data_IF_864222611389
#
_entry.id   IF_864222611389
#
_cell.length_a   1.000
_cell.length_b   1.000
_cell.length_c   1.000
_cell.angle_alpha   90.00
_cell.angle_beta   90.00
_cell.angle_gamma   90.00
#
_symmetry.space_group_name_H-M   'P 1'
#
loop_
_entity.id
_entity.type
_entity.pdbx_description
1 polymer ?
#
# COMPACT_ATOMS: atom_id res chain seq x y z
N UNK A 1 11.30 28.43 -17.34
CA UNK A 1 10.94 26.79 -16.75
C UNK A 1 10.72 25.85 -15.57
N UNK A 2 9.88 25.54 -15.35
CA UNK A 2 9.87 25.23 -13.93
C UNK A 2 10.47 23.60 -14.12
N UNK A 3 11.01 23.77 -12.57
CA UNK A 3 12.18 22.08 -11.97
C UNK A 3 11.00 21.33 -12.52
N UNK A 4 11.66 20.05 -13.21
CA UNK A 4 11.12 18.88 -13.21
C UNK A 4 10.37 18.43 -12.22
N UNK A 5 11.25 18.57 -11.04
CA UNK A 5 11.01 17.72 -9.80
C UNK A 5 10.30 19.07 -8.74
N UNK A 6 9.58 18.70 -7.94
CA UNK A 6 9.00 19.36 -7.04
C UNK A 6 8.92 18.78 -5.99
N UNK A 7 9.04 19.88 -4.63
CA UNK A 7 9.07 19.60 -3.19
C UNK A 7 8.49 21.09 -2.52
N UNK A 8 7.28 20.72 -2.07
CA UNK A 8 6.54 21.27 -1.30
C UNK A 8 6.62 21.03 0.40
N UNK A 9 6.57 22.42 0.96
CA UNK A 9 6.30 21.76 2.39
C UNK A 9 5.02 22.72 3.44
N UNK A 10 4.61 22.10 4.21
CA UNK A 10 3.31 23.07 4.72
C UNK A 10 3.50 22.52 6.41
N UNK A 11 3.63 23.36 6.98
CA UNK A 11 3.33 23.23 8.75
C UNK A 11 1.94 23.44 9.18
N UNK A 12 1.31 22.42 9.77
CA UNK A 12 0.04 21.95 11.10
C UNK A 12 -0.63 23.76 10.90
N UNK A 13 0.65 24.85 11.58
CA UNK A 13 0.64 25.92 12.56
C UNK A 13 1.13 26.95 11.51
N UNK A 14 1.48 28.29 10.83
CA UNK A 14 1.73 29.08 10.86
C UNK A 14 2.74 29.58 11.41
N UNK A 15 2.55 29.57 12.80
CA UNK A 15 2.95 30.23 13.87
C UNK A 15 3.31 29.26 15.09
N UNK A 16 4.28 29.29 15.86
CA UNK A 16 4.54 28.48 17.22
C UNK A 16 4.30 29.73 18.27
N UNK A 17 3.31 29.41 19.54
CA UNK A 17 3.62 30.42 20.53
C UNK A 17 5.00 30.28 21.01
N UNK A 18 5.57 31.49 21.47
CA UNK A 18 6.75 31.46 22.73
C UNK A 18 6.11 30.76 23.95
N UNK A 19 6.64 29.53 24.56
CA UNK A 19 6.41 29.13 25.83
C UNK A 19 7.78 28.37 26.03
N UNK A 20 7.66 28.16 27.06
CA UNK A 20 8.48 27.56 28.27
C UNK A 20 8.90 25.68 27.77
N UNK A 21 7.99 24.64 27.20
CA UNK A 21 8.03 23.81 26.94
C UNK A 21 8.11 23.68 25.20
N UNK A 22 8.75 22.36 24.79
CA UNK A 22 8.85 22.06 23.21
C UNK A 22 7.64 22.04 22.95
N UNK A 23 7.39 21.96 21.34
CA UNK A 23 6.06 21.77 20.53
C UNK A 23 5.85 20.92 19.99
N UNK A 24 5.10 20.36 19.99
CA UNK A 24 4.61 19.18 18.13
C UNK A 24 4.39 20.05 17.67
N UNK A 25 5.01 19.76 16.15
CA UNK A 25 4.41 20.26 14.75
C UNK A 25 4.51 19.42 13.92
N UNK A 26 3.17 19.12 12.92
CA UNK A 26 3.42 18.15 11.94
C UNK A 26 3.92 18.93 10.51
N UNK A 27 4.70 18.68 10.15
CA UNK A 27 5.57 18.86 8.88
C UNK A 27 4.77 17.52 7.32
N UNK A 28 3.71 18.46 6.68
CA UNK A 28 3.40 17.38 5.04
C UNK A 28 4.29 17.83 4.35
N UNK A 29 5.14 17.08 3.73
CA UNK A 29 5.85 17.04 2.70
C UNK A 29 5.59 16.36 1.55
N UNK A 30 4.88 17.60 0.52
CA UNK A 30 4.54 16.95 -0.82
C UNK A 30 5.46 16.79 -2.26
N UNK A 31 5.22 16.14 -2.74
CA UNK A 31 6.40 15.58 -3.53
C UNK A 31 5.58 15.90 -5.53
N UNK A 32 6.15 15.74 -6.20
CA UNK A 32 5.22 16.44 -7.66
C UNK A 32 6.07 16.52 -8.66
N UNK A 33 6.19 16.37 -10.07
CA UNK A 33 6.92 16.37 -11.32
C UNK A 33 5.82 17.19 -11.96
N UNK A 34 6.41 18.16 -12.69
CA UNK A 34 6.19 18.56 -13.43
C UNK A 34 6.48 17.90 -15.22
N UNK A 35 7.04 16.90 -15.56
CA UNK A 35 7.57 16.23 -16.38
C UNK A 35 6.34 15.26 -17.30
N UNK A 36 6.50 15.44 -18.75
CA UNK A 36 5.61 15.03 -19.43
C UNK A 36 5.53 13.01 -19.27
N UNK A 37 4.68 12.53 -20.02
CA UNK A 37 4.41 11.67 -20.05
C UNK A 37 5.38 10.12 -20.64
N UNK A 38 6.34 10.59 -20.56
CA UNK A 38 7.51 9.78 -20.74
C UNK A 38 8.10 8.62 -20.20
N UNK A 39 7.39 7.42 -20.25
CA UNK A 39 7.06 6.65 -18.75
C UNK A 39 8.60 5.44 -19.07
N UNK A 40 8.81 5.28 -18.48
CA UNK A 40 9.92 3.76 -18.02
C UNK A 40 9.47 2.57 -18.92
N UNK A 41 9.94 2.19 -19.63
CA UNK A 41 9.62 0.27 -19.63
C UNK A 41 9.63 0.02 -18.49
N UNK A 42 8.87 -1.26 -18.50
CA UNK A 42 8.84 -1.51 -17.09
C UNK A 42 9.94 -3.19 -17.08
N UNK A 43 10.27 -3.87 -15.90
CA UNK A 43 10.92 -5.18 -15.78
C UNK A 43 9.62 -5.69 -14.66
N UNK A 44 8.95 -6.40 -15.01
CA UNK A 44 7.89 -7.24 -14.48
C UNK A 44 7.39 -8.57 -14.29
N UNK A 45 7.95 -8.50 -13.03
CA UNK A 45 7.95 -10.62 -11.85
C UNK A 45 6.73 -10.23 -11.45
N UNK A 46 6.38 -11.59 -12.02
CA UNK A 46 4.98 -11.87 -11.39
C UNK A 46 5.09 -13.27 -10.65
N UNK A 47 4.77 -13.35 -9.50
CA UNK A 47 5.28 -14.76 -8.09
C UNK A 47 3.86 -14.73 -8.39
N UNK A 48 3.70 -16.20 -8.72
CA UNK A 48 1.71 -16.40 -8.34
C UNK A 48 1.64 -17.91 -7.71
N UNK A 49 1.07 -17.96 -6.70
CA UNK A 49 0.56 -19.12 -5.68
C UNK A 49 0.16 -20.08 -6.68
N UNK A 50 0.06 -21.29 -6.72
CA UNK A 50 -0.12 -22.18 -7.39
C UNK A 50 -0.80 -23.61 -6.21
N UNK A 51 -0.78 -23.42 -5.12
CA UNK A 51 -1.24 -24.48 -3.80
C UNK A 51 -2.67 -25.04 -4.01
N UNK A 52 -3.03 -25.93 -3.56
CA UNK A 52 -4.18 -26.84 -3.85
C UNK A 52 -5.48 -25.96 -3.84
N UNK A 53 -5.52 -25.10 -2.73
CA UNK A 53 -6.17 -23.72 -2.17
C UNK A 53 -7.03 -23.11 -3.52
N UNK A 54 -5.63 -22.45 -4.09
CA UNK A 54 -5.81 -21.84 -5.76
C UNK A 54 -6.83 -22.37 -6.78
N UNK A 55 -6.50 -23.74 -6.68
CA UNK A 55 -7.68 -24.73 -7.14
C UNK A 55 -9.03 -24.68 -6.88
N UNK A 56 -9.58 -24.20 -5.79
CA UNK A 56 -11.10 -24.46 -4.99
C UNK A 56 -11.98 -23.05 -6.09
N UNK A 57 -12.92 -24.31 -6.42
CA UNK A 57 -13.91 -23.29 -7.14
C UNK A 57 -14.83 -22.62 -5.98
N UNK A 58 -14.87 -21.02 -6.90
CA UNK A 58 -15.80 -20.14 -6.05
C UNK A 58 -17.24 -19.53 -6.77
N UNK A 59 -17.80 -19.67 -6.34
CA UNK A 59 -19.04 -18.62 -7.17
C UNK A 59 -19.03 -17.44 -6.80
N UNK A 60 -19.04 -16.52 -7.86
CA UNK A 60 -20.02 -15.16 -7.35
C UNK A 60 -21.08 -14.49 -6.74
N UNK A 61 -21.64 -14.06 -6.57
CA UNK A 61 -22.86 -13.47 -6.17
C UNK A 61 -24.37 -13.79 -7.10
N UNK A 62 -23.78 -14.04 -8.16
CA UNK A 62 -24.61 -14.02 -9.05
C UNK A 62 -24.87 -15.82 -9.27
N UNK A 63 -23.53 -16.40 -9.50
CA UNK A 63 -24.24 -17.82 -9.41
C UNK A 63 -24.54 -18.36 -8.13
N UNK A 64 -24.34 -17.90 -7.52
CA UNK A 64 -24.51 -18.28 -5.77
C UNK A 64 -26.12 -18.05 -5.33
N UNK A 65 -26.85 -16.81 -6.12
CA UNK A 65 -28.21 -16.78 -6.55
C UNK A 65 -28.43 -18.03 -7.03
N UNK A 66 -27.79 -17.98 -8.35
CA UNK A 66 -28.17 -18.78 -9.38
C UNK A 66 -28.28 -20.22 -8.53
N UNK A 67 -27.54 -21.04 -7.85
CA UNK A 67 -27.49 -21.69 -7.30
C UNK A 67 -28.63 -22.29 -5.98
N UNK A 68 -29.03 -21.02 -5.21
CA UNK A 68 -29.98 -21.12 -4.52
C UNK A 68 -31.25 -20.81 -5.24
N UNK A 69 -31.83 -20.49 -6.34
CA UNK A 69 -32.86 -20.89 -6.81
C UNK A 69 -32.88 -22.14 -7.72
N UNK A 70 -31.73 -22.63 -8.05
CA UNK A 70 -31.97 -23.85 -7.99
C UNK A 70 -32.07 -25.15 -6.97
N UNK A 71 -32.35 -24.65 -5.96
CA UNK A 71 -32.63 -25.92 -4.83
C UNK A 71 -31.33 -26.25 -4.24
N UNK A 72 -30.12 -25.85 -4.88
CA UNK A 72 -29.04 -26.34 -4.69
C UNK A 72 -27.79 -25.54 -2.95
N UNK A 73 -28.30 -24.97 -2.99
CA UNK A 73 -28.36 -24.03 -1.24
C UNK A 73 -29.65 -23.53 -1.06
N UNK A 74 -29.65 -23.95 0.36
CA UNK A 74 -31.45 -23.64 1.37
C UNK A 74 -30.40 -22.70 2.19
N UNK A 75 -31.41 -21.54 2.37
CA UNK A 75 -31.08 -21.21 3.43
C UNK A 75 -31.79 -21.46 4.86
N UNK A 76 -30.78 -21.83 5.87
CA UNK A 76 -31.10 -22.21 7.34
C UNK A 76 -31.03 -21.28 8.07
N UNK A 77 -31.44 -21.14 9.31
CA UNK A 77 -31.29 -20.13 10.60
C UNK A 77 -30.37 -21.03 11.70
N UNK A 78 -29.08 -20.52 11.77
CA UNK A 78 -28.27 -21.33 12.47
C UNK A 78 -28.12 -20.07 13.87
N UNK A 79 -28.63 -20.68 14.67
CA UNK A 79 -28.87 -19.09 16.34
C UNK A 79 -29.44 -17.92 16.00
N UNK A 80 -30.50 -17.86 14.87
CA UNK A 80 -30.97 -16.99 14.69
C UNK A 80 -30.57 -16.18 13.62
N UNK A 81 -29.61 -16.09 12.94
CA UNK A 81 -29.04 -15.56 11.85
C UNK A 81 -29.11 -16.39 10.55
N UNK A 82 -29.59 -15.63 9.58
CA UNK A 82 -29.49 -16.71 8.38
C UNK A 82 -28.17 -17.32 7.61
N UNK A 83 -27.91 -18.10 7.55
CA UNK A 83 -27.27 -19.11 6.52
C UNK A 83 -27.63 -20.11 5.68
N UNK A 84 -25.96 -20.72 5.13
CA UNK A 84 -26.59 -21.42 3.73
C UNK A 84 -25.81 -22.46 3.89
N UNK A 85 -26.86 -23.38 3.83
CA UNK A 85 -26.36 -24.74 3.50
C UNK A 85 -26.35 -25.21 2.29
N UNK A 86 -25.02 -25.93 1.87
CA UNK A 86 -25.51 -26.40 0.37
C UNK A 86 -26.02 -27.82 0.49
N UNK A 87 -26.75 -28.04 -0.13
CA UNK A 87 -27.26 -29.56 -0.51
C UNK A 87 -26.08 -30.18 -1.55
N UNK A 88 -26.78 -31.50 -1.99
CA UNK A 88 -25.99 -32.21 -2.77
C UNK A 88 -25.59 -30.79 -4.27
N UNK A 89 -25.08 -30.12 -4.51
CA UNK A 89 -24.45 -29.47 -5.77
C UNK A 89 -24.08 -30.24 -6.67
N UNK A 90 -24.64 -30.28 -7.93
CA UNK A 90 -24.66 -31.05 -8.92
C UNK A 90 -23.56 -30.75 -9.91
N UNK A 91 -22.62 -32.24 -9.96
CA UNK A 91 -21.16 -31.80 -10.46
C UNK A 91 -21.14 -30.66 -11.76
N UNK A 92 -22.03 -31.16 -12.39
CA UNK A 92 -21.97 -30.29 -13.58
C UNK A 92 -22.00 -28.69 -13.24
N UNK A 93 -22.97 -28.03 -11.99
CA UNK A 93 -22.89 -26.84 -11.60
C UNK A 93 -21.61 -26.23 -11.20
N UNK A 94 -21.28 -27.36 -10.46
CA UNK A 94 -19.92 -27.25 -9.78
C UNK A 94 -18.60 -26.77 -10.67
N UNK A 95 -18.38 -27.86 -12.09
CA UNK A 95 -17.69 -27.58 -12.83
C UNK A 95 -17.92 -26.32 -13.75
N UNK A 96 -19.08 -25.46 -13.77
CA UNK A 96 -19.19 -24.23 -13.97
C UNK A 96 -18.76 -23.23 -13.12
N UNK A 97 -18.59 -23.29 -11.99
CA UNK A 97 -18.05 -22.35 -10.95
C UNK A 97 -16.17 -21.94 -11.73
N UNK A 98 -15.96 -21.05 -11.46
CA UNK A 98 -14.39 -20.55 -11.96
C UNK A 98 -13.32 -20.97 -10.72
N UNK A 99 -12.18 -21.38 -10.55
CA UNK A 99 -11.15 -21.45 -9.84
C UNK A 99 -10.65 -20.08 -9.72
N UNK A 100 -9.87 -20.42 -8.77
CA UNK A 100 -9.26 -18.69 -8.11
C UNK A 100 -8.61 -18.93 -9.41
N UNK A 101 -7.46 -20.05 -9.63
CA UNK A 101 -6.17 -19.76 -10.58
C UNK A 101 -6.98 -19.25 -12.38
N UNK A 102 -8.27 -19.77 -12.57
CA UNK A 102 -8.52 -19.10 -13.62
C UNK A 102 -9.10 -17.65 -13.80
N UNK A 103 -9.14 -17.01 -12.78
CA UNK A 103 -8.87 -15.72 -12.86
C UNK A 103 -8.00 -15.04 -12.44
N UNK A 104 -6.80 -15.56 -12.10
CA UNK A 104 -5.52 -15.48 -12.16
C UNK A 104 -5.07 -15.49 -13.55
N UNK A 105 -5.42 -16.66 -14.44
CA UNK A 105 -4.94 -16.52 -15.94
C UNK A 105 -5.37 -15.82 -16.37
N UNK A 106 -6.67 -15.38 -16.11
CA UNK A 106 -7.44 -14.08 -17.30
C UNK A 106 -6.72 -12.84 -16.85
N UNK A 107 -6.15 -12.35 -15.55
CA UNK A 107 -5.71 -11.15 -15.15
C UNK A 107 -4.26 -11.51 -15.78
N UNK A 108 -3.52 -12.09 -16.10
CA UNK A 108 -2.02 -12.43 -16.40
C UNK A 108 -1.96 -12.57 -18.18
N UNK A 109 -3.10 -13.01 -18.44
CA UNK A 109 -3.97 -12.60 -20.14
C UNK A 109 -3.63 -11.22 -20.19
N UNK A 110 -4.63 -10.39 -19.47
CA UNK A 110 -5.06 -9.19 -19.73
C UNK A 110 -3.72 -8.21 -19.24
N UNK A 111 -2.75 -8.93 -18.78
CA UNK A 111 -1.73 -7.51 -18.47
C UNK A 111 -0.29 -8.23 -19.56
N UNK A 112 -0.53 -9.16 -19.79
CA UNK A 112 0.09 -9.48 -21.17
C UNK A 112 -0.17 -8.72 -22.63
N UNK A 113 -1.55 -8.78 -22.70
CA UNK A 113 -1.78 -7.80 -24.01
C UNK A 113 -1.63 -6.63 -23.50
N UNK A 114 -1.12 -5.63 -22.21
CA UNK A 114 -1.30 -4.74 -21.99
C UNK A 114 0.36 -3.58 -22.03
N UNK A 115 1.10 -5.25 -22.26
CA UNK A 115 2.94 -5.02 -22.23
C UNK A 115 3.56 -4.53 -23.52
N UNK A 116 4.54 -3.67 -23.49
CA UNK A 116 4.84 -2.76 -24.70
C UNK A 116 6.03 -3.18 -24.79
N UNK A 117 6.41 -3.46 -26.28
CA UNK A 117 7.46 -4.16 -26.91
C UNK A 117 8.60 -3.91 -26.41
N UNK A 118 9.09 -2.74 -25.75
CA UNK A 118 10.05 -2.24 -24.85
C UNK A 118 10.00 -3.38 -23.04
N UNK A 119 8.71 -3.31 -22.93
CA UNK A 119 8.90 -4.22 -21.76
C UNK A 119 9.50 -5.44 -21.41
N UNK A 120 9.76 -5.93 -20.42
CA UNK A 120 10.10 -7.47 -20.05
C UNK A 120 9.04 -8.19 -18.56
N UNK A 121 8.70 -9.35 -19.00
CA UNK A 121 7.62 -10.12 -18.23
C UNK A 121 8.26 -11.44 -17.70
N UNK A 122 7.75 -11.59 -16.11
CA UNK A 122 8.61 -13.03 -16.16
C UNK A 122 7.59 -13.38 -15.33
N UNK A 123 7.22 -15.00 -15.10
CA UNK A 123 6.22 -15.57 -14.11
C UNK A 123 6.66 -16.73 -13.90
N UNK A 124 7.39 -16.90 -12.17
CA UNK A 124 6.99 -17.53 -10.89
C UNK A 124 6.14 -18.14 -10.38
N UNK A 125 6.05 -19.62 -10.48
CA UNK A 125 4.98 -19.98 -10.04
C UNK A 125 5.68 -20.69 -8.39
N UNK A 126 4.39 -21.01 -7.50
CA UNK A 126 5.46 -21.26 -6.40
C UNK A 126 3.97 -22.27 -5.54
N UNK A 127 4.68 -22.83 -4.74
CA UNK A 127 3.95 -23.35 -3.90
C UNK A 127 4.77 -24.30 -2.91
N UNK A 128 4.90 -25.62 -2.14
CA UNK A 128 6.02 -25.79 -1.44
C UNK A 128 6.98 -25.45 -2.38
N UNK A 129 7.31 -26.01 -3.67
CA UNK A 129 8.63 -25.69 -4.22
C UNK A 129 8.20 -24.02 -5.22
N UNK A 130 9.12 -23.31 -5.84
CA UNK A 130 9.07 -22.66 -6.90
C UNK A 130 9.59 -22.76 -8.48
N UNK A 131 9.15 -22.55 -9.64
CA UNK A 131 9.81 -22.76 -10.65
C UNK A 131 9.03 -21.55 -11.37
N UNK A 132 10.44 -21.18 -12.49
CA UNK A 132 9.69 -20.19 -13.46
C UNK A 132 9.36 -20.78 -14.62
N UNK A 133 8.02 -20.15 -14.89
CA UNK A 133 7.18 -20.55 -16.31
C UNK A 133 7.60 -19.81 -16.85
N UNK A 134 7.91 -18.91 -17.10
CA UNK A 134 8.04 -17.02 -17.96
C UNK A 134 9.29 -17.03 -17.04
N UNK A 135 10.66 -17.35 -17.89
CA UNK A 135 11.90 -16.11 -17.59
C UNK A 135 11.75 -15.08 -18.43
N UNK A 136 13.06 -14.19 -18.50
CA UNK A 136 12.41 -12.56 -18.33
C UNK A 136 12.67 -12.50 -19.92
N UNK A 137 11.36 -12.35 -20.44
CA UNK A 137 10.61 -12.43 -21.86
C UNK A 137 10.59 -11.04 -22.28
N UNK A 138 11.26 -10.73 -23.20
CA UNK A 138 10.28 -9.25 -23.85
C UNK A 138 8.59 -9.17 -23.78
N UNK A 139 7.94 -8.29 -23.63
CA UNK A 139 6.68 -7.96 -24.44
C UNK A 139 5.96 -7.67 -25.46
N UNK A 140 7.19 -8.41 -26.54
CA UNK A 140 7.00 -8.00 -27.95
C UNK A 140 6.85 -9.34 -28.48
N UNK A 141 7.01 -10.74 -27.43
CA UNK A 141 6.56 -12.19 -27.85
C UNK A 141 5.26 -12.38 -26.89
N UNK A 142 4.42 -12.03 -27.10
CA UNK A 142 2.98 -12.04 -26.44
C UNK A 142 2.31 -13.53 -26.79
N UNK A 143 2.65 -14.44 -27.83
CA UNK A 143 1.72 -15.56 -28.06
C UNK A 143 2.73 -16.31 -26.72
N UNK A 144 4.01 -16.39 -27.26
CA UNK A 144 4.62 -17.25 -26.08
C UNK A 144 4.32 -16.98 -24.94
N UNK A 145 4.49 -16.07 -24.62
CA UNK A 145 3.84 -15.37 -22.71
C UNK A 145 2.85 -15.98 -22.52
N UNK A 146 1.24 -15.68 -23.05
CA UNK A 146 0.09 -16.61 -23.38
C UNK A 146 0.03 -18.00 -23.48
N UNK A 147 0.72 -18.69 -24.44
CA UNK A 147 0.85 -19.90 -24.54
C UNK A 147 1.52 -20.22 -22.88
N UNK A 148 2.57 -19.96 -22.46
CA UNK A 148 3.19 -20.20 -20.95
C UNK A 148 2.24 -20.14 -19.97
N UNK A 149 1.17 -19.26 -19.90
CA UNK A 149 0.25 -18.84 -18.74
C UNK A 149 -0.76 -19.94 -18.94
N UNK A 150 -0.89 -20.56 -19.85
CA UNK A 150 -2.00 -21.95 -20.47
C UNK A 150 -1.94 -23.16 -19.01
N UNK A 151 -0.07 -23.07 -19.06
CA UNK A 151 0.60 -24.41 -18.12
C UNK A 151 0.49 -23.88 -16.81
N UNK A 152 0.07 -23.10 -16.39
CA UNK A 152 -0.20 -22.90 -14.84
C UNK A 152 -1.21 -23.01 -14.20
N UNK A 153 -2.12 -23.99 -14.76
CA UNK A 153 -2.96 -24.86 -13.43
C UNK A 153 -2.74 -26.37 -14.18
N UNK A 154 -1.67 -27.06 -14.86
CA UNK A 154 -1.03 -28.26 -14.78
C UNK A 154 0.14 -28.33 -13.54
N UNK A 155 0.55 -27.16 -13.14
CA UNK A 155 1.75 -27.07 -12.19
C UNK A 155 1.24 -28.04 -10.98
N UNK A 156 2.31 -29.10 -10.63
CA UNK A 156 2.38 -29.76 -8.96
C UNK A 156 3.52 -29.25 -8.20
N UNK A 157 3.01 -28.71 -7.79
CA UNK A 157 4.65 -27.62 -6.78
C UNK A 157 4.21 -28.41 -5.16
N UNK A 158 3.36 -28.83 -4.93
CA UNK A 158 2.62 -29.31 -3.56
C UNK A 158 1.38 -28.48 -2.89
N UNK A 159 1.42 -28.77 -1.71
CA UNK A 159 0.01 -28.31 -1.08
C UNK A 159 0.42 -27.28 0.03
N UNK A 160 1.61 -27.28 0.74
CA UNK A 160 2.18 -26.03 1.22
C UNK A 160 2.39 -24.90 0.55
N UNK A 161 2.43 -23.37 0.88
CA UNK A 161 2.91 -22.12 0.78
C UNK A 161 4.12 -21.57 1.20
N UNK A 162 5.10 -21.67 0.48
CA UNK A 162 6.04 -20.80 0.62
C UNK A 162 6.83 -19.97 -0.59
N UNK A 163 6.36 -18.51 0.38
CA UNK A 163 6.51 -17.37 -0.37
C UNK A 163 7.71 -16.63 -0.91
N UNK A 164 9.03 -16.99 0.15
CA UNK A 164 9.96 -17.26 0.14
C UNK A 164 10.62 -17.38 -1.35
N UNK A 165 10.69 -18.93 -1.38
CA UNK A 165 10.70 -19.50 -2.48
C UNK A 165 10.63 -18.78 -4.34
N UNK A 166 9.49 -18.46 -4.08
CA UNK A 166 8.55 -17.32 -4.88
C UNK A 166 9.21 -16.07 -5.07
N UNK A 167 9.37 -15.56 -4.34
CA UNK A 167 10.46 -14.14 -4.24
C UNK A 167 11.62 -14.01 -4.23
N UNK A 168 11.82 -15.00 -4.29
CA UNK A 168 13.73 -15.57 -4.46
C UNK A 168 13.57 -15.49 -6.13
N UNK A 169 12.93 -16.60 -6.53
CA UNK A 169 13.44 -16.75 -8.13
C UNK A 169 12.42 -15.55 -8.72
N UNK A 170 11.61 -14.65 -8.65
CA UNK A 170 11.16 -13.78 -9.18
C UNK A 170 12.08 -12.28 -9.04
N UNK A 171 12.49 -12.46 -7.91
CA UNK A 171 13.45 -11.25 -7.73
C UNK A 171 14.75 -11.71 -8.66
N UNK A 172 15.68 -13.06 -8.94
CA UNK A 172 16.58 -13.15 -9.95
C UNK A 172 15.96 -13.53 -11.17
N UNK A 173 15.10 -13.35 -12.06
CA UNK A 173 14.61 -13.61 -13.10
C UNK A 173 14.47 -11.54 -13.19
N UNK A 174 14.26 -10.71 -12.44
CA UNK A 174 14.48 -9.29 -12.56
C UNK A 174 15.53 -8.81 -12.82
N UNK A 175 16.60 -9.58 -11.53
CA UNK A 175 18.05 -9.34 -11.82
C UNK A 175 18.77 -9.63 -13.17
N UNK A 176 18.24 -10.55 -13.85
CA UNK A 176 18.63 -10.68 -15.18
C UNK A 176 18.96 -9.60 -16.56
N UNK A 177 18.16 -8.63 -16.07
CA UNK A 177 18.12 -7.49 -16.94
C UNK A 177 18.95 -6.72 -15.87
N UNK A 178 20.05 -6.05 -16.41
CA UNK A 178 20.81 -5.60 -16.08
C UNK A 178 21.48 -4.06 -16.53
N UNK A 179 20.32 -3.56 -17.56
CA UNK A 179 20.67 -2.31 -18.76
C UNK A 179 19.99 -1.30 -17.72
N UNK A 180 19.60 -1.54 -16.10
CA UNK A 180 19.27 -0.31 -16.06
C UNK A 180 17.85 1.16 -16.60
N UNK A 181 17.23 0.55 -17.46
CA UNK A 181 16.45 1.40 -18.58
C UNK A 181 15.45 1.43 -17.63
N UNK A 182 14.86 0.40 -17.26
CA UNK A 182 13.48 -0.20 -16.61
C UNK A 182 12.85 0.09 -15.49
N UNK A 183 11.66 0.26 -15.00
CA UNK A 183 11.39 0.67 -13.69
C UNK A 183 11.28 -1.12 -13.56
N UNK A 184 12.22 -1.63 -12.90
CA UNK A 184 12.17 -3.04 -11.88
C UNK A 184 10.81 -2.89 -10.84
N UNK A 185 9.69 -4.11 -11.00
CA UNK A 185 8.65 -4.33 -10.12
C UNK A 185 8.43 -5.43 -10.16
N UNK A 186 8.53 -5.80 -8.29
CA UNK A 186 7.82 -7.69 -8.37
C UNK A 186 6.21 -7.47 -7.90
N UNK A 187 5.62 -8.04 -8.10
CA UNK A 187 4.16 -8.87 -7.60
C UNK A 187 3.76 -9.75 -7.01
N UNK A 188 3.19 -9.80 -5.74
CA UNK A 188 3.22 -11.97 -5.27
C UNK A 188 1.68 -11.64 -4.77
N UNK A 189 1.53 -12.77 -5.45
CA UNK A 189 -0.39 -13.08 -5.21
C UNK A 189 0.16 -14.38 -4.42
N UNK A 190 -1.29 -14.62 -3.45
CA UNK A 190 -1.31 -15.67 -2.76
C UNK A 190 -2.92 -15.58 -1.94
N UNK A 191 -3.24 -16.81 -1.54
CA UNK A 191 -4.42 -17.06 -1.24
C UNK A 191 -4.45 -17.54 0.60
N UNK A 192 -3.07 -17.94 0.63
CA UNK A 192 -2.78 -18.61 2.13
C UNK A 192 -1.32 -18.19 2.77
N UNK A 193 -1.90 -19.16 4.07
CA UNK A 193 -0.17 -18.19 4.61
C UNK A 193 1.00 -18.84 4.30
N UNK A 194 2.32 -18.23 4.97
CA UNK A 194 3.13 -18.68 4.50
C UNK A 194 3.76 -19.40 5.59
N UNK A 195 4.94 -20.16 4.99
CA UNK A 195 5.69 -21.29 6.53
C UNK A 195 7.28 -21.08 6.04
N UNK A 196 7.84 -19.96 5.18
CA UNK A 196 8.86 -19.50 5.45
C UNK A 196 8.74 -18.27 5.91
N UNK A 197 7.89 -17.12 6.48
CA UNK A 197 8.16 -16.06 6.53
C UNK A 197 9.59 -15.05 6.97
N UNK A 198 10.23 -15.99 7.75
CA UNK A 198 11.66 -15.69 7.74
C UNK A 198 12.67 -15.23 6.70
N UNK A 199 12.19 -15.73 5.27
CA UNK A 199 13.20 -15.82 4.25
C UNK A 199 12.18 -14.90 3.71
N UNK A 200 10.86 -14.67 3.54
CA UNK A 200 10.22 -13.76 3.09
C UNK A 200 10.67 -12.54 3.26
N UNK A 201 10.97 -12.01 4.92
CA UNK A 201 11.47 -10.79 5.10
C UNK A 201 12.89 -10.89 4.52
N UNK A 202 13.90 -11.84 4.47
CA UNK A 202 15.12 -12.29 4.29
C UNK A 202 15.46 -11.42 2.99
N UNK A 203 14.19 -11.74 1.82
CA UNK A 203 14.18 -10.64 0.67
C UNK A 203 13.83 -9.86 0.16
N UNK A 204 12.53 -9.79 1.54
CA UNK A 204 12.25 -8.05 1.13
C UNK A 204 13.52 -7.20 1.65
N UNK A 205 14.52 -7.16 2.44
CA UNK A 205 15.40 -6.47 2.79
C UNK A 205 16.24 -6.77 1.67
N UNK A 206 16.56 -7.60 0.84
CA UNK A 206 17.31 -7.40 -0.38
C UNK A 206 16.89 -6.58 -0.96
N UNK A 207 15.17 -7.43 -1.43
CA UNK A 207 14.60 -6.40 -2.94
C UNK A 207 14.74 -4.57 -2.18
N UNK A 208 14.69 -4.31 -0.71
CA UNK A 208 14.44 -3.21 -0.65
C UNK A 208 16.02 -2.49 -0.66
N UNK A 209 17.19 -2.88 -0.48
CA UNK A 209 18.67 -3.23 -0.87
C UNK A 209 19.17 -2.24 -2.21
N UNK A 210 18.42 -3.16 -2.91
CA UNK A 210 18.19 -3.62 -4.38
C UNK A 210 17.24 -2.04 -4.93
N UNK A 211 16.68 -1.42 -4.15
CA UNK A 211 15.16 -0.60 -4.83
C UNK A 211 14.09 -1.26 -5.30
N UNK A 212 14.25 -2.39 -5.69
CA UNK A 212 12.74 -3.32 -6.37
C UNK A 212 11.37 -3.07 -5.85
N UNK A 213 10.67 -2.10 -5.76
CA UNK A 213 9.46 -2.32 -5.29
C UNK A 213 8.51 -3.78 -5.29
N UNK A 214 8.36 -4.57 -4.29
CA UNK A 214 7.84 -5.72 -4.47
C UNK A 214 5.91 -5.34 -3.51
N UNK A 215 5.10 -5.36 -4.70
CA UNK A 215 3.26 -5.00 -4.31
C UNK A 215 2.70 -6.64 -3.82
N UNK A 216 2.02 -6.84 -2.99
CA UNK A 216 1.33 -7.75 -2.48
C UNK A 216 0.28 -8.10 -2.50
N UNK A 217 -0.76 -8.63 -2.90
CA UNK A 217 -2.19 -9.10 -3.41
C UNK A 217 -2.22 -10.03 -2.43
N UNK A 218 -3.17 -10.34 -1.64
CA UNK A 218 -3.69 -11.21 -0.42
C UNK A 218 -5.06 -11.76 -1.21
N UNK A 219 -5.50 -12.44 -0.97
CA UNK A 219 -7.01 -12.97 -1.41
C UNK A 219 -7.80 -13.71 -0.28
N UNK A 220 -8.46 -13.23 0.00
CA UNK A 220 -9.49 -13.51 1.19
C UNK A 220 -9.24 -13.70 3.04
N UNK A 221 -9.42 -14.22 3.18
CA UNK A 221 -8.35 -14.66 4.68
C UNK A 221 -7.54 -15.06 5.26
N UNK A 222 -7.06 -15.71 4.50
CA UNK A 222 -6.21 -16.94 5.12
C UNK A 222 -4.37 -16.76 4.16
N UNK A 223 -4.65 -15.12 4.13
CA UNK A 223 -3.09 -14.45 3.91
C UNK A 223 -2.39 -14.27 5.09
N UNK A 224 -1.29 -13.98 5.38
CA UNK A 224 -0.55 -13.39 6.55
C UNK A 224 -0.15 -11.72 6.53
N UNK A 225 -1.18 -10.90 6.57
CA UNK A 225 -0.84 -9.75 6.58
C UNK A 225 0.16 -8.45 7.03
N UNK A 226 0.26 -9.28 8.76
CA UNK A 226 1.65 -9.06 9.64
C UNK A 226 2.89 -9.22 8.55
N UNK A 227 2.82 -9.85 7.84
CA UNK A 227 4.09 -10.26 6.82
C UNK A 227 4.06 -9.40 5.41
N UNK A 228 2.59 -9.47 4.58
CA UNK A 228 2.92 -8.78 3.14
C UNK A 228 2.61 -7.65 3.31
N UNK A 229 2.14 -6.75 4.50
CA UNK A 229 2.20 -5.13 4.45
C UNK A 229 3.54 -5.06 4.87
N UNK A 230 4.35 -5.39 6.10
CA UNK A 230 5.91 -4.72 5.80
C UNK A 230 6.51 -4.90 4.42
N UNK A 231 6.62 -6.37 4.05
CA UNK A 231 7.10 -6.38 2.51
C UNK A 231 6.94 -5.23 1.57
N UNK A 232 5.53 -4.40 1.24
CA UNK A 232 5.15 -3.73 0.43
C UNK A 232 5.70 -2.73 1.23
N UNK A 233 5.67 -2.46 1.89
CA UNK A 233 5.80 -0.40 2.64
C UNK A 233 7.51 -0.74 2.69
N UNK A 234 8.17 -1.40 3.00
CA UNK A 234 9.62 -1.34 3.27
C UNK A 234 10.39 -1.33 1.92
N UNK A 235 9.81 -2.07 0.87
CA UNK A 235 9.89 -1.84 -0.60
C UNK A 235 9.53 -0.91 -1.33
N UNK A 236 8.75 0.10 -0.91
CA UNK A 236 7.65 0.82 -2.42
C UNK A 236 7.09 0.28 -2.87
N UNK A 237 6.32 -0.69 -2.08
CA UNK A 237 5.74 -1.53 -3.40
C UNK A 237 3.88 -1.07 -2.05
N UNK A 238 2.79 -1.78 -2.78
CA UNK A 238 1.55 -1.25 -2.43
C UNK A 238 0.84 -2.99 -1.94
N UNK A 239 0.26 -2.78 -0.52
CA UNK A 239 -0.42 -4.15 -0.22
C UNK A 239 -1.88 -3.85 -0.49
N UNK A 240 -2.24 -4.80 -1.09
CA UNK A 240 -3.42 -5.17 -1.56
C UNK A 240 -4.17 -6.31 -0.68
N UNK A 241 -5.42 -6.09 -0.01
CA UNK A 241 -6.39 -6.98 0.04
C UNK A 241 -7.55 -7.14 -1.20
N UNK A 242 -7.73 -8.55 -1.21
CA UNK A 242 -9.13 -8.78 -2.52
C UNK A 242 -9.81 -8.92 -1.75
N UNK A 243 -11.49 -9.14 -1.31
CA UNK A 243 -12.04 -9.77 -0.68
C UNK A 243 -12.69 -10.44 -1.53
N UNK A 244 -13.08 -11.00 -2.59
CA UNK A 244 -13.30 -11.27 -3.50
C UNK A 244 -12.62 -11.65 -5.03
N UNK A 245 -12.83 -13.12 -5.38
CA UNK A 245 -11.88 -13.20 -6.59
C UNK A 245 -12.37 -12.77 -8.04
N UNK A 246 -13.08 -11.87 -7.60
CA UNK A 246 -13.21 -11.31 -9.06
C UNK A 246 -12.75 -9.47 -8.89
N UNK A 247 -12.04 -9.69 -7.91
CA UNK A 247 -11.52 -8.34 -7.99
C UNK A 247 -10.30 -8.74 -8.47
N UNK A 248 -9.21 -9.99 -8.88
CA UNK A 248 -7.86 -10.33 -9.60
C UNK A 248 -8.04 -9.52 -10.53
N UNK A 249 -8.73 -9.16 -11.41
CA UNK A 249 -8.08 -8.57 -12.94
C UNK A 249 -8.14 -7.19 -12.69
N UNK A 250 -8.93 -6.86 -12.02
CA UNK A 250 -8.91 -4.82 -11.36
C UNK A 250 -7.52 -4.89 -10.72
N UNK A 251 -7.51 -5.46 -9.56
CA UNK A 251 -6.13 -5.45 -8.97
C UNK A 251 -4.60 -5.64 -9.78
N UNK A 252 -4.95 -6.46 -10.62
CA UNK A 252 -3.35 -7.18 -11.54
C UNK A 252 -3.61 -5.68 -12.35
N UNK A 253 -4.57 -5.27 -13.27
CA UNK A 253 -4.46 -4.50 -14.00
C UNK A 253 -4.18 -2.75 -13.62
N UNK A 254 -4.45 -2.54 -12.08
CA UNK A 254 -3.82 -1.18 -11.86
C UNK A 254 -2.80 -1.48 -11.07
N UNK A 255 -2.04 -2.33 -10.69
CA UNK A 255 -0.37 -2.76 -10.66
C UNK A 255 0.17 -2.84 -11.73
N UNK A 256 -0.07 -2.94 -13.11
CA UNK A 256 0.63 -2.75 -13.86
C UNK A 256 0.57 -1.29 -15.06
N UNK A 257 -0.94 -0.98 -14.66
CA UNK A 257 -0.54 0.65 -15.06
C UNK A 257 0.03 1.66 -13.81
N UNK A 258 0.21 1.26 -12.93
CA UNK A 258 0.99 1.91 -11.64
C UNK A 258 2.56 1.34 -11.99
N UNK A 259 2.98 0.00 -12.61
CA UNK A 259 4.30 0.05 -13.38
C UNK A 259 4.60 0.66 -14.38
N UNK A 260 3.86 0.79 -14.94
CA UNK A 260 4.06 1.93 -16.46
C UNK A 260 3.94 3.33 -16.31
N UNK A 261 3.45 3.96 -14.91
CA UNK A 261 3.40 4.99 -14.93
C UNK A 261 4.39 5.68 -13.80
N UNK A 262 5.86 4.65 -14.19
CA UNK A 262 6.77 5.45 -13.04
C UNK A 262 7.87 6.15 -14.42
N UNK A 263 8.07 7.36 -14.17
CA UNK A 263 9.06 8.17 -14.62
C UNK A 263 10.11 8.39 -14.12
N UNK A 264 10.50 8.66 -12.48
CA UNK A 264 11.43 8.45 -11.60
C UNK A 264 11.57 7.55 -10.75
N UNK A 265 12.84 7.04 -10.57
CA UNK A 265 13.35 5.69 -9.79
C UNK A 265 14.08 6.33 -8.58
N UNK A 266 13.74 5.94 -7.23
CA UNK A 266 14.59 6.24 -6.14
C UNK A 266 14.81 7.19 -5.60
N UNK A 267 13.47 7.47 -5.77
CA UNK A 267 13.08 8.45 -5.07
C UNK A 267 13.46 8.78 -3.32
N UNK A 268 14.15 9.66 -2.98
CA UNK A 268 14.68 9.70 -1.41
C UNK A 268 14.50 10.96 -1.00
N UNK A 269 14.05 11.28 -0.29
CA UNK A 269 13.86 12.43 0.73
C UNK A 269 14.60 12.69 2.02
N UNK A 270 15.58 13.61 1.94
CA UNK A 270 16.63 13.80 2.84
C UNK A 270 15.95 15.05 4.42
N UNK A 271 15.57 14.91 5.34
CA UNK A 271 15.66 15.99 6.29
C UNK A 271 16.55 16.34 7.05
N UNK A 272 17.36 17.62 7.10
CA UNK A 272 17.84 17.94 7.70
C UNK A 272 17.35 18.72 9.18
N UNK A 273 16.58 18.76 9.97
CA UNK A 273 16.63 19.86 10.85
C UNK A 273 17.46 20.25 11.48
N UNK A 274 16.67 21.68 11.99
CA UNK A 274 17.94 22.98 12.38
C UNK A 274 18.24 22.61 13.98
N UNK A 275 19.26 22.87 14.23
CA UNK A 275 19.77 22.48 16.32
C UNK A 275 18.34 22.80 16.81
N UNK A 276 18.41 21.77 17.65
CA UNK A 276 17.34 21.59 18.85
C UNK A 276 16.18 21.05 18.23
N UNK A 277 16.07 21.03 16.96
CA UNK A 277 14.33 20.17 16.29
C UNK A 277 15.06 18.79 16.45
N UNK A 278 13.68 17.97 17.07
CA UNK A 278 13.56 16.49 16.42
C UNK A 278 12.45 16.10 15.95
N UNK A 279 12.75 14.74 15.22
CA UNK A 279 11.98 14.11 14.38
C UNK A 279 11.56 12.83 15.08
N UNK A 280 9.70 13.02 16.35
CA UNK A 280 9.33 12.27 16.54
C UNK A 280 9.02 10.98 15.72
N UNK A 281 8.59 11.13 14.87
CA UNK A 281 7.95 10.13 13.98
C UNK A 281 7.74 10.25 12.22
N UNK A 282 7.72 9.91 11.48
CA UNK A 282 7.83 10.08 10.26
C UNK A 282 6.41 9.11 9.21
N UNK A 283 5.56 9.56 8.39
CA UNK A 283 4.74 8.55 7.71
C UNK A 283 4.93 9.09 6.67
N UNK A 284 4.87 7.82 5.66
CA UNK A 284 4.08 7.98 3.91
C UNK A 284 2.68 8.02 4.48
N UNK A 285 1.99 9.00 3.83
CA UNK A 285 0.28 9.26 3.64
C UNK A 285 0.07 8.95 2.26
N UNK A 286 0.50 9.05 1.50
CA UNK A 286 0.44 8.88 0.09
C UNK A 286 1.16 8.11 -1.10
N UNK A 287 0.67 6.90 -1.53
CA UNK A 287 -0.71 6.45 -1.93
C UNK A 287 -1.22 6.13 -0.59
N UNK A 288 -0.59 5.25 0.46
CA UNK A 288 -1.12 4.53 1.84
C UNK A 288 -0.19 5.07 3.25
N UNK A 289 -1.00 5.06 4.11
CA UNK A 289 -0.36 5.47 5.55
C UNK A 289 0.64 4.36 5.28
N UNK A 290 1.71 4.63 5.55
CA UNK A 290 2.60 3.74 6.22
C UNK A 290 3.90 4.19 6.99
N UNK A 291 4.20 3.67 8.07
CA UNK A 291 5.04 4.06 9.40
C UNK A 291 6.62 4.21 8.65
N UNK A 292 7.56 5.28 8.55
CA UNK A 292 9.03 5.15 7.74
C UNK A 292 10.00 5.25 8.88
N UNK A 293 10.94 4.96 8.82
CA UNK A 293 12.19 4.43 9.56
C UNK A 293 12.09 5.88 9.82
N UNK A 294 12.64 6.57 10.57
CA UNK A 294 13.27 7.63 10.96
C UNK A 294 14.43 7.29 11.91
N UNK A 295 15.47 7.19 11.00
CA UNK A 295 17.14 6.68 11.62
C UNK A 295 17.49 7.87 10.91
N UNK A 296 18.48 8.93 12.38
CA UNK A 296 19.13 9.88 11.98
C UNK A 296 20.84 9.06 11.74
N UNK A 297 21.24 9.89 10.71
CA UNK A 297 22.52 9.48 10.31
C UNK A 297 23.46 10.76 10.05
N UNK A 298 23.97 11.39 10.41
CA UNK A 298 25.12 12.19 10.90
C UNK A 298 23.94 13.48 10.24
N UNK A 299 23.24 13.61 11.93
CA UNK A 299 21.80 14.80 11.79
C UNK A 299 21.14 15.19 10.53
N UNK A 300 20.92 13.88 10.08
CA UNK A 300 19.74 14.08 8.81
C UNK A 300 19.43 12.41 8.80
N UNK A 301 17.83 12.85 8.30
CA UNK A 301 17.06 11.66 8.49
C UNK A 301 16.70 11.60 7.08
N UNK A 302 16.89 9.86 6.35
CA UNK A 302 16.59 9.12 5.42
C UNK A 302 15.46 8.85 4.99
N UNK A 303 14.52 9.02 3.65
CA UNK A 303 13.30 8.24 3.76
C UNK A 303 13.16 7.84 2.49
N UNK A 304 13.77 6.79 1.98
CA UNK A 304 13.48 5.79 1.02
C UNK A 304 12.21 5.79 0.52
N UNK A 305 11.64 6.17 -0.60
CA UNK A 305 9.82 6.33 -1.32
C UNK A 305 10.03 5.55 -2.47
N UNK A 306 11.05 4.94 -2.63
CA UNK A 306 10.97 4.21 -4.21
C UNK A 306 10.44 4.99 -5.71
N UNK A 307 9.79 4.44 -6.08
CA UNK A 307 9.79 5.27 -7.77
C UNK A 307 8.52 6.50 -7.66
N UNK A 308 8.48 7.38 -8.13
CA UNK A 308 7.61 8.17 -8.62
C UNK A 308 6.56 7.78 -9.56
N UNK A 309 5.52 7.53 -9.17
CA UNK A 309 4.22 6.61 -9.97
C UNK A 309 3.80 8.20 -10.16
N UNK A 310 3.11 8.61 -11.57
CA UNK A 310 2.45 9.78 -11.72
C UNK A 310 0.76 9.37 -11.27
N UNK A 311 -0.03 10.92 -10.93
CA UNK A 311 -0.51 10.65 -9.75
C UNK A 311 -0.70 9.76 -8.71
N UNK A 312 -0.10 9.50 -7.99
CA UNK A 312 0.65 8.63 -7.15
C UNK A 312 2.08 9.39 -6.36
N UNK A 313 1.78 10.10 -6.41
CA UNK A 313 2.94 10.99 -6.27
C UNK A 313 3.16 11.09 -4.12
N UNK A 314 4.30 10.69 -3.67
CA UNK A 314 4.66 10.28 -2.24
C UNK A 314 4.45 11.23 -1.87
N UNK A 315 3.81 11.31 -0.27
CA UNK A 315 3.58 12.77 0.49
C UNK A 315 3.92 12.08 1.71
N UNK A 316 4.55 13.01 2.50
CA UNK A 316 4.92 12.65 3.92
C UNK A 316 4.57 13.25 5.10
N UNK A 317 4.24 13.26 6.36
CA UNK A 317 3.39 13.57 7.54
C UNK A 317 4.92 13.52 8.50
N UNK A 318 5.37 14.43 8.91
CA UNK A 318 6.50 13.90 10.09
C UNK A 318 5.86 15.02 11.25
N UNK A 319 5.95 14.55 12.22
CA UNK A 319 6.11 14.76 13.75
C UNK A 319 7.32 15.44 14.03
N UNK A 320 7.32 17.16 13.91
CA UNK A 320 9.10 17.63 14.69
C UNK A 320 8.68 18.25 15.99
N UNK A 321 9.43 17.89 17.24
CA UNK A 321 9.26 18.78 17.96
C UNK A 321 10.68 19.71 18.16
N UNK A 322 9.79 20.68 18.01
CA UNK A 322 9.93 22.30 18.05
C UNK A 322 10.48 22.66 19.32
N UNK A 323 12.35 23.35 20.09
CA UNK A 323 12.88 23.59 20.79
C UNK A 323 11.85 25.30 21.05
N UNK A 324 12.57 25.51 22.26
CA UNK A 324 11.72 27.03 22.65
C UNK A 324 12.42 28.00 21.92
N UNK A 325 12.13 28.77 21.56
CA UNK A 325 12.75 30.39 21.01
C UNK A 325 12.05 31.20 20.85
N UNK A 326 12.84 32.56 21.49
CA UNK A 326 12.06 33.65 21.40
C UNK A 326 11.19 34.41 20.00
N UNK A 327 10.62 35.41 20.28
CA UNK A 327 9.68 35.95 18.94
C UNK A 327 10.51 36.14 18.18
N UNK A 328 10.41 35.70 16.96
CA UNK A 328 10.94 35.80 15.33
C UNK A 328 10.71 34.41 14.06
N UNK A 329 11.16 34.42 12.96
CA UNK A 329 11.37 33.82 12.03
C UNK A 329 12.39 32.81 12.05
N UNK A 330 12.22 31.82 12.34
CA UNK A 330 13.43 30.60 12.14
C UNK A 330 12.87 29.24 11.56
N UNK A 331 14.10 28.57 10.75
CA UNK A 331 14.07 27.30 9.84
C UNK A 331 14.03 26.28 11.08
N UNK A 332 12.80 25.80 10.69
CA UNK A 332 12.78 24.21 11.85
C UNK A 332 13.54 23.06 11.02
N UNK A 333 13.82 22.94 9.43
CA UNK A 333 14.31 22.10 8.63
C UNK A 333 14.71 22.99 7.36
N UNK A 334 15.67 21.88 6.60
CA UNK A 334 15.92 21.69 5.35
C UNK A 334 15.32 20.51 5.09
N UNK A 335 14.46 19.96 3.68
CA UNK A 335 14.13 18.85 3.09
C UNK A 335 14.49 18.85 1.59
N UNK A 336 15.43 17.81 1.29
CA UNK A 336 16.19 17.42 -0.11
C UNK A 336 15.79 16.38 -0.86
N UNK A 337 14.50 16.62 -1.89
CA UNK A 337 14.18 15.30 -2.37
C UNK A 337 15.27 15.05 -3.88
N UNK A 338 16.05 13.57 -3.89
CA UNK A 338 16.38 13.14 -4.89
C UNK A 338 15.87 11.91 -6.12
N UNK A 339 15.91 12.14 -6.99
CA UNK A 339 15.93 11.07 -7.51
C UNK A 339 16.96 10.56 -9.00
N UNK A 340 16.24 9.67 -9.42
CA UNK A 340 16.76 9.55 -10.78
C UNK A 340 15.98 9.20 -12.35
N UNK A 341 16.57 9.98 -12.65
CA UNK A 341 15.79 10.13 -14.33
C UNK A 341 16.29 9.66 -15.22
N UNK A 342 15.92 8.23 -16.13
CA UNK A 342 16.46 7.74 -16.75
C UNK A 342 16.37 7.98 -18.51
N UNK A 343 15.18 8.72 -18.50
CA UNK A 343 14.54 9.07 -19.94
C UNK A 343 15.50 10.18 -20.07
N UNK A 344 15.46 10.94 -19.37
CA UNK A 344 16.09 12.12 -19.52
C UNK A 344 17.70 12.28 -18.97
N UNK A 345 18.09 10.85 -18.92
CA UNK A 345 19.74 10.64 -18.70
C UNK A 345 20.22 12.25 -17.32
N UNK A 346 19.40 11.85 -16.62
CA UNK A 346 19.72 12.64 -15.58
C UNK A 346 19.87 11.87 -14.43
N UNK A 347 21.29 11.94 -13.60
CA UNK A 347 21.36 10.95 -12.14
C UNK A 347 21.32 11.69 -11.16
N UNK A 348 20.46 11.44 -10.04
CA UNK A 348 20.61 12.47 -8.76
C UNK A 348 19.95 13.96 -8.87
N UNK A 349 18.64 14.10 -9.96
CA UNK A 349 17.81 15.07 -9.59
C UNK A 349 17.64 15.40 -8.47
N UNK A 350 17.59 16.95 -7.88
CA UNK A 350 17.51 17.45 -6.64
C UNK A 350 16.52 18.75 -6.65
N UNK A 351 15.94 18.83 -5.69
CA UNK A 351 15.13 20.06 -5.12
C UNK A 351 14.94 19.99 -3.83
N UNK A 352 14.96 21.21 -3.09
CA UNK A 352 15.06 21.53 -1.96
C UNK A 352 13.53 22.94 -1.54
N UNK A 353 13.13 22.08 -0.45
CA UNK A 353 12.56 23.22 0.14
C UNK A 353 13.17 23.42 1.81
N UNK A 354 13.08 24.88 1.85
CA UNK A 354 13.16 25.17 3.49
C UNK A 354 11.89 25.33 4.44
N UNK A 355 11.53 24.44 5.75
CA UNK A 355 10.25 24.51 6.36
C UNK A 355 10.73 25.73 7.48
N UNK A 356 10.27 27.07 6.98
CA UNK A 356 10.20 28.14 7.87
C UNK A 356 9.35 28.31 9.07
N UNK A 357 9.06 29.08 10.35
CA UNK A 357 7.99 29.17 11.20
C UNK A 357 8.16 30.48 11.68
N UNK A 358 7.27 30.86 12.49
CA UNK A 358 7.04 32.20 13.26
C UNK A 358 7.04 32.38 14.49
N UNK A 359 7.61 32.15 15.63
CA UNK A 359 7.27 32.33 16.96
C UNK A 359 6.37 33.99 17.28
N UNK A 360 5.23 33.17 17.71
CA UNK A 360 4.51 34.57 18.21
C UNK A 360 3.88 34.46 19.97
N UNK A 361 4.09 36.05 20.05
CA UNK A 361 3.64 35.90 21.29
C UNK A 361 1.92 36.08 21.39
N UNK A 362 1.52 36.28 20.18
CA UNK A 362 -0.19 37.03 19.84
C UNK A 362 -0.60 35.32 20.45
N UNK A 363 -1.75 35.33 20.98
CA UNK A 363 -2.40 34.27 21.07
C UNK A 363 -3.59 33.99 19.87
N UNK A 364 -3.88 35.11 19.31
CA UNK A 364 -4.75 35.02 18.22
C UNK A 364 -3.96 34.26 16.98
N UNK A 365 -2.70 34.46 16.56
CA UNK A 365 -1.73 33.99 15.52
C UNK A 365 -1.52 32.57 15.82
N UNK A 366 -1.32 32.04 17.19
CA UNK A 366 -0.86 30.86 17.84
C UNK A 366 -2.38 30.16 17.54
N UNK A 367 -3.05 30.35 17.61
CA UNK A 367 -4.35 29.36 17.35
C UNK A 367 -5.02 29.07 16.08
N UNK A 368 -4.37 29.79 14.77
CA UNK A 368 -4.27 29.76 13.59
C UNK A 368 -3.84 27.99 13.22
N UNK A 369 -4.42 27.25 11.88
CA UNK A 369 -4.51 25.75 11.86
C UNK A 369 -4.26 26.14 10.39
N UNK A 370 -3.24 25.50 9.50
CA UNK A 370 -3.14 24.62 8.00
C UNK A 370 -4.19 23.83 8.06
N UNK A 371 -6.06 24.03 7.61
CA UNK A 371 -6.65 22.86 7.21
C UNK A 371 -6.15 21.89 6.39
N UNK A 372 -5.64 22.00 5.56
CA UNK A 372 -4.97 20.81 5.05
C UNK A 372 -4.11 19.73 5.58
N UNK A 373 -3.21 20.33 6.24
CA UNK A 373 -2.42 19.83 7.00
C UNK A 373 -3.14 18.46 8.07
N UNK A 374 -4.24 19.79 9.15
CA UNK A 374 -4.88 19.18 10.22
C UNK A 374 -6.04 17.57 9.69
N UNK A 375 -6.74 17.92 8.86
CA UNK A 375 -7.26 16.40 7.56
C UNK A 375 -5.90 15.25 7.85
N UNK A 376 -4.87 15.91 7.16
CA UNK A 376 -3.90 14.32 7.32
C UNK A 376 -3.41 14.00 8.41
N UNK A 377 -3.66 15.01 9.60
CA UNK A 377 -2.98 14.67 10.68
C UNK A 377 -4.33 13.75 11.14
N UNK A 378 -5.20 13.85 10.90
CA UNK A 378 -6.87 13.44 11.54
C UNK A 378 -6.84 12.02 10.82
N UNK A 379 -6.44 11.70 9.73
CA UNK A 379 -6.42 10.51 8.82
C UNK A 379 -5.76 9.22 9.35
N UNK A 380 -4.17 10.05 10.21
CA UNK A 380 -3.24 9.32 10.91
C UNK A 380 -3.94 9.19 11.94
N UNK A 381 -4.28 9.87 12.55
CA UNK A 381 -4.79 9.98 14.36
C UNK A 381 -5.68 8.20 14.06
N UNK A 382 -7.05 8.09 13.24
CA UNK A 382 -7.76 7.35 12.97
C UNK A 382 -6.68 5.83 12.57
N UNK A 383 -5.79 6.01 11.89
CA UNK A 383 -4.72 4.96 11.53
C UNK A 383 -4.28 4.27 12.95
N UNK A 384 -3.66 5.58 13.34
CA UNK A 384 -3.03 5.36 14.92
C UNK A 384 -3.90 4.68 16.00
N UNK A 385 -5.31 4.95 15.93
CA UNK A 385 -5.84 4.65 16.67
C UNK A 385 -6.08 2.93 17.11
N UNK A 386 -6.46 2.83 15.57
CA UNK A 386 -6.70 1.35 14.85
C UNK A 386 -5.12 0.85 15.44
N UNK A 387 -4.27 1.33 15.06
CA UNK A 387 -3.04 0.03 15.21
C UNK A 387 -3.06 -0.09 17.00
N UNK A 388 -3.06 0.84 17.39
CA UNK A 388 -3.02 0.44 19.26
C UNK A 388 -3.97 -0.11 19.61
N UNK A 389 -5.33 -0.10 19.33
CA UNK A 389 -6.43 -0.99 19.42
C UNK A 389 -5.80 -2.44 19.45
N UNK A 390 -4.90 -2.90 18.51
CA UNK A 390 -4.58 -4.00 17.57
C UNK A 390 -4.00 -4.12 18.70
N UNK A 391 -2.44 -3.43 19.49
CA UNK A 391 -1.56 -3.92 20.33
C UNK A 391 -2.29 -4.03 21.88
N UNK A 392 -3.31 -2.93 21.80
CA UNK A 392 -3.71 -3.90 23.25
C UNK A 392 -4.21 -4.82 23.31
N UNK A 393 -5.07 -5.36 21.80
CA UNK A 393 -5.67 -6.41 21.79
C UNK A 393 -4.61 -7.75 22.18
N UNK A 394 -3.56 -7.66 21.54
CA UNK A 394 -2.24 -8.51 21.72
C UNK A 394 -2.34 -8.03 23.08
N UNK A 395 -1.93 -7.64 24.33
CA UNK A 395 -1.79 -7.24 25.61
C UNK A 395 -2.81 -8.11 26.37
N UNK A 396 -3.82 -8.13 26.04
CA UNK A 396 -5.23 -8.86 26.75
C UNK A 396 -5.76 -7.69 26.94
N UNK A 397 -5.70 -6.02 26.92
CA UNK A 397 -6.57 -5.11 26.91
C UNK A 397 -7.51 -4.84 26.34
N UNK A 398 -8.26 -5.58 26.31
CA UNK A 398 -9.80 -5.21 26.10
C UNK A 398 -10.87 -4.13 25.86
N UNK A 399 -10.83 -3.75 26.95
CA UNK A 399 -11.55 -2.35 26.90
C UNK A 399 -11.11 -1.33 26.46
N UNK A 400 -9.71 -1.35 26.73
CA UNK A 400 -8.19 -0.01 26.18
C UNK A 400 -8.49 -0.48 24.83
N UNK A 401 -8.78 -1.65 24.04
CA UNK A 401 -8.65 -1.99 22.64
C UNK A 401 -10.49 -1.39 22.12
N UNK A 402 -11.60 -1.99 23.09
CA UNK A 402 -13.00 -1.01 22.28
C UNK A 402 -12.57 0.15 22.58
N UNK A 403 -12.24 0.95 23.60
CA UNK A 403 -12.39 2.24 23.80
C UNK A 403 -11.41 3.09 22.16
N UNK A 404 -10.68 2.54 21.94
CA UNK A 404 -9.80 3.23 20.97
C UNK A 404 -10.44 3.19 19.47
N UNK A 405 -11.00 1.75 19.23
CA UNK A 405 -11.75 1.63 18.27
C UNK A 405 -13.12 2.56 17.62
N UNK A 406 -13.59 2.74 19.30
CA UNK A 406 -14.73 4.23 19.44
C UNK A 406 -14.33 5.02 18.97
N UNK A 407 -13.13 5.66 19.44
CA UNK A 407 -12.61 6.96 19.04
C UNK A 407 -12.20 7.12 17.69
N UNK A 408 -11.77 5.61 16.85
CA UNK A 408 -11.38 5.65 15.83
C UNK A 408 -12.30 5.68 14.99
N UNK A 409 -13.52 5.58 15.55
CA UNK A 409 -14.94 5.61 15.19
C UNK A 409 -15.29 7.21 14.60
N UNK A 410 -15.02 7.81 15.53
CA UNK A 410 -15.69 9.41 15.87
C UNK A 410 -15.09 9.90 14.78
N UNK A 411 -13.52 9.63 14.83
CA UNK A 411 -12.86 10.03 13.74
C UNK A 411 -13.10 10.11 12.38
N UNK A 412 -13.49 8.88 12.06
CA UNK A 412 -13.52 8.63 10.72
C UNK A 412 -14.95 8.97 10.38
N UNK A 413 -16.39 9.61 10.91
CA UNK A 413 -17.30 10.33 11.10
C UNK A 413 -17.28 11.34 10.85
N UNK A 414 -16.89 11.94 11.30
CA UNK A 414 -15.87 13.61 11.64
C UNK A 414 -15.54 13.65 10.04
N UNK A 415 -14.56 12.62 9.17
CA UNK A 415 -14.01 13.02 8.17
C UNK A 415 -15.08 12.40 7.09
N UNK A 416 -16.14 12.09 7.19
CA UNK A 416 -17.01 11.50 6.27
C UNK A 416 -16.45 10.15 5.32
N UNK A 417 -16.33 9.54 6.56
CA UNK A 417 -15.55 7.74 5.96
C UNK A 417 -16.81 6.85 6.81
N UNK A 418 -18.02 6.81 6.23
CA UNK A 418 -19.43 6.57 6.85
C UNK A 418 -19.18 4.70 6.91
N UNK A 419 -18.46 4.49 6.01
CA UNK A 419 -18.54 3.17 5.83
C UNK A 419 -17.67 2.76 6.48
N UNK A 420 -16.46 3.01 7.02
CA UNK A 420 -15.12 2.40 7.55
C UNK A 420 -15.28 3.19 8.89
N UNK A 421 -16.06 3.79 9.30
CA UNK A 421 -16.72 4.09 10.46
C UNK A 421 -17.70 3.10 11.20
N UNK A 422 -18.91 2.64 10.06
CA UNK A 422 -19.68 1.66 10.80
C UNK A 422 -18.89 0.12 10.97
N UNK A 423 -17.88 0.01 9.74
CA UNK A 423 -17.24 -1.33 9.86
C UNK A 423 -16.26 -1.45 11.66
N UNK A 424 -15.53 0.09 11.55
CA UNK A 424 -14.86 0.31 12.86
C UNK A 424 -15.80 0.31 14.29
N UNK A 425 -16.96 0.65 14.02
CA UNK A 425 -18.02 0.19 15.54
C UNK A 425 -18.39 -1.37 15.55
N UNK A 426 -18.65 -1.62 14.42
CA UNK A 426 -19.45 -3.13 14.42
C UNK A 426 -17.84 -3.90 15.08
N UNK A 427 -16.41 -3.49 14.34
CA UNK A 427 -15.39 -4.31 15.62
C UNK A 427 -15.67 -4.18 17.09
N UNK A 428 -15.65 -2.75 17.33
CA UNK A 428 -15.58 -2.27 18.99
C UNK A 428 -16.73 -3.01 18.81
N UNK A 429 -17.99 -3.47 18.95
CA UNK A 429 -18.96 -4.35 19.84
C UNK A 429 -18.40 -5.41 19.76
N UNK A 430 -18.78 -6.02 18.89
CA UNK A 430 -18.29 -7.36 18.36
C UNK A 430 -17.08 -7.95 19.72
N UNK A 431 -16.38 -7.09 19.94
CA UNK A 431 -14.86 -6.95 21.13
C UNK A 431 -15.43 -6.78 22.56
N UNK A 432 -16.75 -5.64 22.59
CA UNK A 432 -17.25 -5.25 23.96
C UNK A 432 -17.79 -7.04 24.22
N UNK A 433 -18.69 -7.72 23.16
CA UNK A 433 -19.66 -8.51 23.88
C UNK A 433 -19.17 -10.15 23.91
N UNK A 434 -18.24 -10.29 22.91
CA UNK A 434 -17.59 -11.56 22.72
C UNK A 434 -16.28 -11.60 23.37
N UNK A 435 -15.25 -10.80 23.80
CA UNK A 435 -13.89 -10.40 24.26
C UNK A 435 -12.82 -10.46 22.69
N UNK A 436 -13.66 -10.87 21.51
CA UNK A 436 -12.85 -11.21 20.26
C UNK A 436 -13.22 -10.66 19.73
N UNK A 437 -11.94 -9.93 18.59
CA UNK A 437 -12.13 -9.60 17.08
C UNK A 437 -12.53 -10.48 15.96
N UNK A 438 -13.07 -10.29 15.10
CA UNK A 438 -13.45 -11.03 14.09
C UNK A 438 -12.23 -10.50 13.25
N UNK A 439 -11.25 -11.53 12.91
CA UNK A 439 -10.19 -11.71 11.61
C UNK A 439 -10.27 -11.21 10.57
N UNK A 440 -11.84 -11.32 9.46
CA UNK A 440 -11.91 -10.65 8.87
C UNK A 440 -11.77 -9.45 8.53
N UNK A 441 -12.69 -8.76 9.65
CA UNK A 441 -13.15 -7.56 9.87
C UNK A 441 -11.44 -6.52 10.13
N UNK A 442 -11.07 -7.25 11.13
CA UNK A 442 -9.62 -6.77 11.63
C UNK A 442 -8.86 -6.78 10.15
N UNK A 443 -8.80 -7.69 9.37
CA UNK A 443 -8.13 -7.46 8.16
C UNK A 443 -8.56 -6.61 7.09
N UNK A 444 -10.25 -6.62 6.75
CA UNK A 444 -10.07 -5.08 5.98
C UNK A 444 -10.27 -3.60 6.72
N UNK A 445 -10.45 -3.50 8.11
CA UNK A 445 -10.30 -2.09 8.92
C UNK A 445 -8.62 -1.93 8.90
N UNK A 446 -7.79 -2.66 9.20
CA UNK A 446 -5.92 -2.68 8.49
C UNK A 446 -5.22 -2.59 7.08
N UNK A 447 -6.50 -2.70 6.14
CA UNK A 447 -6.45 -2.53 4.77
C UNK A 447 -7.31 -0.76 4.93
N UNK A 448 -7.84 -0.84 5.17
CA UNK A 448 -9.07 0.27 4.99
C UNK A 448 -8.46 1.71 5.69
N UNK A 449 -8.00 1.63 6.12
CA UNK A 449 -7.58 2.88 7.31
C UNK A 449 -5.92 3.43 6.83
N UNK A 450 -5.32 2.47 6.09
CA UNK A 450 -4.49 2.61 4.95
C UNK A 450 -4.48 4.14 3.75
N UNK A 451 -5.89 3.73 3.23
CA UNK A 451 -5.79 4.22 2.37
C UNK A 451 -6.82 6.00 2.57
N UNK A 452 -6.71 6.37 3.49
CA UNK A 452 -7.42 7.61 4.06
C UNK A 452 -6.72 8.49 3.56
N UNK A 453 -4.81 8.22 3.53
CA UNK A 453 -4.36 9.42 3.14
C UNK A 453 -4.31 10.03 1.68
N UNK A 454 -4.86 9.11 1.08
CA UNK A 454 -5.10 9.23 -0.11
C UNK A 454 -6.49 10.18 -0.77
N UNK A 455 -7.58 9.64 -0.04
CA UNK A 455 -8.57 10.63 -0.17
C UNK A 455 -8.89 12.28 0.26
N UNK A 456 -8.20 12.19 1.25
CA UNK A 456 -8.24 13.85 1.85
C UNK A 456 -7.17 14.66 1.24
N UNK A 457 -6.32 14.10 0.06
CA UNK A 457 -5.32 15.15 -0.81
C UNK A 457 -5.85 15.33 -2.02
N UNK A 458 -7.04 15.04 -2.45
CA UNK A 458 -7.47 15.09 -3.85
C UNK A 458 -8.37 16.01 -4.01
N UNK A 459 -9.31 16.50 -2.87
CA UNK A 459 -10.25 17.68 -2.64
C UNK A 459 -9.39 18.87 -2.60
N UNK A 460 -8.33 19.00 -2.84
CA UNK A 460 -6.78 20.34 -3.14
C UNK A 460 -6.79 20.32 -4.87
N UNK A 461 -6.82 19.05 -5.56
CA UNK A 461 -6.34 19.55 -6.61
C UNK A 461 -7.39 20.16 -7.58
N UNK A 462 -9.02 19.91 -7.25
CA UNK A 462 -10.06 20.26 -7.89
C UNK A 462 -9.96 21.25 -7.68
N UNK A 463 -9.79 21.83 -6.48
CA UNK A 463 -10.10 23.32 -6.40
C UNK A 463 -9.65 24.74 -6.83
N UNK A 464 -8.28 23.80 -7.11
CA UNK A 464 -7.27 24.83 -7.82
C UNK A 464 -7.31 25.18 -9.77
N UNK A 465 -7.65 24.15 -10.16
CA UNK A 465 -8.57 24.34 -11.11
C UNK A 465 -10.07 24.52 -11.66
N UNK A 466 -10.84 25.64 -10.61
CA UNK A 466 -12.05 25.83 -10.71
C UNK A 466 -12.12 27.03 -10.41
N UNK A 467 -10.86 27.77 -10.18
CA UNK A 467 -11.06 29.48 -9.93
C UNK A 467 -10.53 30.34 -11.50
N UNK A 468 -10.27 29.85 -12.74
CA UNK A 468 -9.47 30.19 -13.80
C UNK A 468 -10.82 29.76 -14.92
N UNK A 469 -12.29 30.12 -14.92
CA UNK A 469 -12.99 30.14 -15.34
C UNK A 469 -14.08 31.19 -15.47
#
# INVERSE_FOLDING_TARGET
>A
MSAPLQLTSALNTPYIPVTRQPRLVYLLLETGSSAGDDFLPVNLGLVVDTSESMHIRLANEAQFEELARAGALKEVLVDGVPAWESGEIPVKALMRLPRKIDLVKDALRAAVEQLRSADRFSLVAFASEATTLIPNTSGAQKQRLLDAIERLDHLRLGDKTYIGHGIKLGFEELRRDTSGDRADRLLVFTDGFTLDENDCRAWAAHARQKRIPISTMGLGGEFNEELMIPIADQTGGEPYLLENADDIPAAFARELQRAQAVRYRNLELKLRPAQGVEVRAAYRVRPTIAPLEAINKDGSYNFPLGNLVAGEEPTLLLELIAPQRQAGIYRLAQALLACDDPAGNLAGLKTRADVVVEYTTDPAQAAQQATQVMHVVEALSAYKLQQRAQSDLEAGDVTGATQKLQAAATRLLDMGEEKLAADVKQQAEELEQHGQADPRLTKKLRYGTRKLGASHSQSTLRRSEGENK
#
